data_IF_278833021782
#
_entry.id   IF_278833021782
#
_cell.length_a   1.000
_cell.length_b   1.000
_cell.length_c   1.000
_cell.angle_alpha   90.00
_cell.angle_beta   90.00
_cell.angle_gamma   90.00
#
_symmetry.space_group_name_H-M   'P 1'
#
loop_
_entity.id
_entity.type
_entity.pdbx_description
1 polymer ?
#
# COMPACT_ATOMS: atom_id res chain seq x y z
N UNK A 1 -26.66 4.44 -14.24
CA UNK A 1 -24.97 5.29 -13.65
C UNK A 1 -24.21 5.16 -13.77
N UNK A 2 -23.04 5.47 -14.28
CA UNK A 2 -21.84 5.26 -14.98
C UNK A 2 -20.91 4.62 -13.98
N UNK A 3 -20.56 3.33 -14.21
CA UNK A 3 -19.66 2.76 -13.55
C UNK A 3 -18.55 1.86 -14.52
N UNK A 4 -17.07 1.65 -13.84
CA UNK A 4 -15.83 1.03 -14.03
C UNK A 4 -15.60 -0.31 -13.31
N UNK A 5 -14.92 -1.32 -13.58
CA UNK A 5 -14.20 -2.43 -12.76
C UNK A 5 -13.06 -2.04 -12.67
N UNK A 6 -11.98 -2.25 -11.62
CA UNK A 6 -11.02 -2.65 -11.55
C UNK A 6 -10.46 -3.74 -10.65
N UNK A 7 -9.78 -4.25 -10.86
CA UNK A 7 -9.03 -5.08 -10.44
C UNK A 7 -7.34 -5.23 -9.75
N UNK A 8 -7.61 -4.87 -8.22
CA UNK A 8 -6.03 -4.70 -7.42
C UNK A 8 -5.76 -5.74 -6.36
N UNK A 9 -4.65 -6.47 -6.90
CA UNK A 9 -3.97 -7.77 -6.26
C UNK A 9 -5.10 -9.04 -6.05
N UNK A 10 -5.84 -9.31 -7.34
CA UNK A 10 -6.87 -10.23 -7.73
C UNK A 10 -8.20 -9.51 -6.71
N UNK A 11 -8.52 -8.59 -6.19
CA UNK A 11 -9.63 -8.15 -5.41
C UNK A 11 -10.28 -7.24 -6.82
N UNK A 12 -11.26 -7.94 -7.39
CA UNK A 12 -12.40 -6.66 -8.22
C UNK A 12 -13.09 -5.85 -7.80
N UNK A 13 -12.92 -4.28 -7.52
CA UNK A 13 -13.98 -4.07 -6.81
C UNK A 13 -14.87 -2.73 -8.18
N UNK A 14 -16.24 -2.37 -7.89
CA UNK A 14 -16.61 -1.61 -9.18
C UNK A 14 -16.97 0.16 -8.46
N UNK A 15 -16.45 0.95 -9.30
CA UNK A 15 -16.29 2.61 -9.58
C UNK A 15 -17.98 2.95 -9.90
N UNK A 16 -18.55 3.53 -9.09
CA UNK A 16 -19.64 4.03 -9.58
C UNK A 16 -19.59 5.30 -9.49
N UNK A 17 -20.39 6.40 -10.20
CA UNK A 17 -20.31 7.95 -10.30
C UNK A 17 -19.74 8.42 -11.53
N UNK A 18 -20.25 9.45 -12.53
CA UNK A 18 -19.88 10.23 -13.37
C UNK A 18 -18.43 10.78 -13.34
N UNK A 19 -18.17 11.60 -12.48
CA UNK A 19 -17.05 12.23 -12.30
C UNK A 19 -15.46 11.59 -11.38
N UNK A 20 -16.19 10.21 -10.62
CA UNK A 20 -15.17 9.45 -10.11
C UNK A 20 -14.19 8.70 -11.49
N UNK A 21 -15.59 7.75 -12.46
CA UNK A 21 -15.44 7.21 -13.39
C UNK A 21 -14.20 7.97 -14.77
N UNK A 22 -14.45 9.44 -14.58
CA UNK A 22 -13.89 9.82 -14.97
C UNK A 22 -12.68 10.79 -14.71
N UNK A 23 -12.36 10.58 -13.75
CA UNK A 23 -11.17 11.12 -13.28
C UNK A 23 -10.07 9.61 -13.57
N UNK A 24 -10.60 8.67 -12.83
CA UNK A 24 -10.12 7.63 -13.01
C UNK A 24 -9.55 7.14 -14.31
N UNK A 25 -10.31 7.14 -15.13
CA UNK A 25 -9.97 7.09 -16.35
C UNK A 25 -9.04 7.67 -17.35
N UNK A 26 -8.80 8.93 -16.40
CA UNK A 26 -7.71 9.71 -16.86
C UNK A 26 -6.08 9.44 -16.47
N UNK A 27 -6.77 9.07 -15.35
CA UNK A 27 -4.98 8.39 -14.42
C UNK A 27 -4.61 7.43 -14.93
N UNK A 28 -2.93 7.46 -15.54
CA UNK A 28 -2.69 6.39 -16.14
C UNK A 28 -2.11 5.38 -14.68
N UNK A 29 -2.01 5.92 -13.22
CA UNK A 29 -1.59 4.62 -12.49
C UNK A 29 -3.19 3.66 -12.25
N UNK A 30 -3.96 4.22 -12.72
CA UNK A 30 -5.13 3.29 -12.90
C UNK A 30 -5.81 2.41 -13.89
N UNK A 31 -4.80 2.72 -15.63
CA UNK A 31 -5.12 2.13 -16.52
C UNK A 31 -4.83 0.42 -16.32
N UNK A 32 -3.39 0.16 -16.00
CA UNK A 32 -3.13 -1.35 -16.16
C UNK A 32 -4.42 -2.25 -15.43
N UNK A 33 -5.25 -1.78 -14.35
CA UNK A 33 -6.02 -2.26 -13.37
C UNK A 33 -7.76 -1.85 -13.75
N UNK A 34 -7.83 -1.58 -14.60
CA UNK A 34 -8.91 -1.69 -15.09
C UNK A 34 -9.42 -2.79 -15.67
N UNK A 35 -10.56 -3.39 -15.59
CA UNK A 35 -11.37 -4.51 -15.51
C UNK A 35 -11.36 -5.92 -14.13
N UNK A 36 -12.42 -6.25 -14.83
CA UNK A 36 -13.16 -7.10 -13.47
C UNK A 36 -14.37 -7.59 -14.10
N UNK A 37 -15.50 -7.90 -13.02
CA UNK A 37 -16.74 -7.81 -13.54
C UNK A 37 -17.38 -8.09 -12.27
N UNK A 38 -18.79 -7.99 -12.53
CA UNK A 38 -19.64 -7.92 -11.32
C UNK A 38 -19.75 -9.50 -10.35
N UNK A 39 -19.61 -10.54 -11.33
CA UNK A 39 -19.69 -11.51 -10.34
C UNK A 39 -18.12 -11.99 -9.13
N UNK A 40 -17.08 -11.33 -9.70
CA UNK A 40 -15.85 -11.48 -9.30
C UNK A 40 -15.79 -10.07 -8.34
N UNK A 41 -16.84 -8.71 -8.08
CA UNK A 41 -16.85 -7.82 -6.89
C UNK A 41 -16.91 -8.03 -5.53
N UNK A 42 -15.77 -7.81 -5.06
CA UNK A 42 -15.67 -8.06 -3.70
C UNK A 42 -16.00 -6.89 -2.90
N UNK A 43 -15.91 -5.32 -3.30
CA UNK A 43 -16.36 -4.08 -2.89
C UNK A 43 -16.98 -3.27 -3.79
N UNK A 44 -17.74 -2.07 -4.04
CA UNK A 44 -17.85 -0.97 -4.71
C UNK A 44 -17.67 0.31 -3.72
N UNK A 45 -17.22 1.57 -4.87
CA UNK A 45 -17.41 2.70 -4.31
C UNK A 45 -18.26 3.31 -4.93
N UNK A 46 -19.24 4.15 -4.34
CA UNK A 46 -19.85 5.16 -5.12
C UNK A 46 -19.74 6.49 -4.08
N UNK A 47 -19.29 7.52 -5.10
CA UNK A 47 -19.47 8.81 -5.60
C UNK A 47 -20.78 9.84 -5.54
N UNK A 48 -20.41 10.67 -4.35
CA UNK A 48 -21.96 11.09 -4.13
C UNK A 48 -21.50 12.83 -4.52
N UNK A 49 -22.16 14.14 -4.77
CA UNK A 49 -21.45 14.99 -4.95
C UNK A 49 -22.76 15.62 -3.77
N UNK A 50 -23.77 14.63 -3.25
CA UNK A 50 -24.12 15.66 -2.10
C UNK A 50 -23.62 15.08 -0.74
N UNK A 51 -23.39 15.99 0.13
CA UNK A 51 -23.16 16.30 1.41
C UNK A 51 -23.42 15.32 2.32
N UNK A 52 -22.83 13.90 2.94
CA UNK A 52 -23.71 13.46 3.91
C UNK A 52 -22.25 13.72 5.13
N UNK A 53 -23.47 14.32 6.41
CA UNK A 53 -22.27 14.30 7.54
C UNK A 53 -22.63 13.87 8.66
N UNK A 54 -21.43 13.17 9.60
CA UNK A 54 -21.74 11.97 10.66
C UNK A 54 -21.53 12.84 11.96
N UNK A 55 -22.14 12.14 12.86
CA UNK A 55 -21.16 12.27 14.26
C UNK A 55 -19.78 11.36 14.21
N UNK A 56 -19.33 11.53 14.76
CA UNK A 56 -17.49 11.00 15.16
C UNK A 56 -17.71 10.72 16.52
N UNK A 57 -17.30 9.72 16.76
CA UNK A 57 -17.25 9.25 18.06
C UNK A 57 -15.33 9.45 18.87
N UNK A 58 -14.57 8.43 18.16
CA UNK A 58 -13.28 8.66 17.93
C UNK A 58 -12.24 8.97 17.09
N UNK A 59 -11.43 9.76 17.06
CA UNK A 59 -10.32 10.30 15.81
C UNK A 59 -9.56 8.93 16.34
N UNK A 60 -9.39 8.10 15.47
CA UNK A 60 -8.17 6.61 15.59
C UNK A 60 -6.81 7.04 14.67
N UNK A 61 -6.79 8.03 14.38
CA UNK A 61 -5.68 8.32 13.33
C UNK A 61 -5.54 9.98 12.81
N UNK A 62 -4.43 10.42 12.75
CA UNK A 62 -4.63 11.53 12.10
C UNK A 62 -2.78 12.13 11.43
N UNK A 63 -2.64 12.85 10.74
CA UNK A 63 -1.20 12.98 9.92
C UNK A 63 -1.84 14.40 9.20
N UNK A 64 -0.86 15.09 9.60
CA UNK A 64 -0.50 16.88 8.86
C UNK A 64 0.37 16.59 7.97
N UNK A 65 0.67 16.47 6.50
CA UNK A 65 1.31 16.49 5.56
C UNK A 65 1.19 17.77 5.54
N UNK A 66 2.50 17.91 4.58
CA UNK A 66 3.16 19.27 3.45
C UNK A 66 1.81 20.20 3.44
N UNK A 67 0.72 19.85 2.39
CA UNK A 67 -0.12 20.22 2.08
C UNK A 67 -1.55 19.63 2.00
N UNK A 68 -1.78 18.72 3.47
CA UNK A 68 -2.92 17.91 3.66
C UNK A 68 -2.54 17.96 5.13
N UNK A 69 -3.90 17.91 5.99
CA UNK A 69 -4.54 17.15 6.83
C UNK A 69 -5.46 15.97 6.64
N UNK A 70 -5.14 14.90 7.03
CA UNK A 70 -5.76 13.56 7.18
C UNK A 70 -6.09 13.26 8.11
N UNK A 71 -7.56 12.84 8.53
CA UNK A 71 -8.26 11.94 10.02
C UNK A 71 -8.64 10.71 9.46
N UNK A 72 -8.82 9.60 10.20
CA UNK A 72 -9.41 8.40 10.28
C UNK A 72 -9.96 8.17 11.85
N UNK A 73 -11.81 8.01 11.87
CA UNK A 73 -11.96 8.13 12.70
C UNK A 73 -13.09 6.83 12.87
N UNK A 74 -13.73 6.83 13.66
CA UNK A 74 -15.15 6.22 14.07
C UNK A 74 -16.59 7.00 13.82
N UNK A 75 -17.48 6.62 13.06
CA UNK A 75 -18.62 6.86 13.38
C UNK A 75 -19.94 6.25 14.25
N UNK A 76 -20.24 7.21 14.59
CA UNK A 76 -21.25 7.11 16.00
C UNK A 76 -22.57 6.10 15.49
N UNK A 77 -22.60 5.20 16.57
CA UNK A 77 -23.35 3.94 15.83
C UNK A 77 -23.97 3.51 15.14
N UNK A 78 -23.23 3.35 14.23
CA UNK A 78 -22.72 2.80 12.56
C UNK A 78 -21.77 1.55 12.59
N UNK A 79 -21.01 1.50 13.92
CA UNK A 79 -19.84 0.37 13.56
C UNK A 79 -18.57 0.69 12.16
N UNK A 80 -18.86 1.94 11.69
CA UNK A 80 -18.30 2.45 10.60
C UNK A 80 -17.30 2.99 10.73
N UNK A 81 -16.34 3.74 9.79
CA UNK A 81 -14.95 4.32 9.73
C UNK A 81 -15.33 5.57 8.79
N UNK A 82 -14.67 6.86 9.14
CA UNK A 82 -14.70 7.73 7.97
C UNK A 82 -13.29 7.87 7.88
N UNK A 83 -13.39 8.47 6.91
CA UNK A 83 -11.61 8.67 6.27
C UNK A 83 -11.92 10.09 5.91
N UNK A 84 -10.99 11.59 6.32
CA UNK A 84 -10.96 13.04 5.60
C UNK A 84 -9.27 13.14 5.19
N UNK A 85 -9.60 13.87 4.07
CA UNK A 85 -8.34 14.64 3.65
C UNK A 85 -9.06 16.22 3.47
N UNK A 86 -7.97 17.20 4.21
CA UNK A 86 -8.55 18.74 3.68
C UNK A 86 -7.24 19.09 3.50
N UNK A 87 -7.54 19.41 2.00
CA UNK A 87 -6.20 19.89 1.30
C UNK A 87 -5.48 21.53 1.85
N UNK A 88 -4.65 22.48 1.99
CA UNK A 88 -4.27 23.86 2.09
C UNK A 88 -5.38 24.88 1.75
N UNK A 89 -5.57 24.26 0.29
CA UNK A 89 -6.84 25.60 -0.43
C UNK A 89 -8.17 25.01 -0.17
N UNK A 90 -8.64 24.56 1.36
CA UNK A 90 -9.58 24.21 2.16
C UNK A 90 -10.61 23.41 0.99
N UNK A 91 -9.86 22.44 0.36
CA UNK A 91 -10.79 21.43 -0.50
C UNK A 91 -10.65 20.08 0.58
N UNK A 92 -12.41 19.91 0.80
CA UNK A 92 -12.53 18.15 1.41
C UNK A 92 -12.77 17.28 0.67
N UNK A 93 -11.98 16.00 0.63
CA UNK A 93 -12.37 14.81 0.32
C UNK A 93 -12.72 13.61 1.45
N UNK A 94 -14.17 12.74 1.36
CA UNK A 94 -14.17 11.95 2.41
C UNK A 94 -14.41 10.84 2.16
N UNK A 95 -13.56 9.54 2.72
CA UNK A 95 -14.59 8.09 2.29
C UNK A 95 -14.93 7.78 3.53
N UNK A 96 -16.13 7.11 3.90
CA UNK A 96 -16.24 6.26 5.03
C UNK A 96 -17.15 4.73 4.06
N UNK A 97 -17.28 3.93 5.30
CA UNK A 97 -18.21 2.70 5.16
C UNK A 97 -19.10 2.84 6.36
N UNK A 98 -19.88 2.06 6.22
CA UNK A 98 -21.26 2.07 7.17
C UNK A 98 -21.27 1.10 7.60
N UNK A 99 -21.02 0.29 9.38
CA UNK A 99 -21.11 -1.31 9.56
C UNK A 99 -19.71 -2.56 9.04
N UNK A 100 -20.23 -3.49 8.54
CA UNK A 100 -19.11 -4.60 7.78
C UNK A 100 -19.52 -4.26 6.10
N UNK A 101 -20.24 -3.46 6.17
CA UNK A 101 -20.57 -3.36 4.22
C UNK A 101 -19.80 -2.93 3.41
N UNK A 102 -19.66 -3.97 2.25
CA UNK A 102 -18.77 -4.09 1.27
C UNK A 102 -19.15 -2.84 -0.17
N UNK A 103 -19.26 -2.21 0.58
CA UNK A 103 -19.92 -0.49 0.43
C UNK A 103 -19.30 0.63 0.92
N UNK A 104 -18.04 1.30 -0.41
CA UNK A 104 -17.44 2.42 0.50
C UNK A 104 -18.43 3.64 -0.09
N UNK A 105 -18.56 4.58 0.28
CA UNK A 105 -18.66 6.17 -0.18
C UNK A 105 -17.63 7.26 -0.39
N UNK A 106 -17.82 8.15 -1.16
CA UNK A 106 -16.91 9.19 -1.71
C UNK A 106 -17.82 10.62 -1.91
N UNK A 107 -17.12 11.13 -0.85
CA UNK A 107 -18.04 12.72 -1.81
C UNK A 107 -16.60 14.02 -1.22
N UNK A 108 -17.05 14.89 -1.31
CA UNK A 108 -16.62 16.43 -1.55
C UNK A 108 -15.76 16.21 -2.99
N UNK A 109 -14.63 16.98 -2.59
CA UNK A 109 -13.50 17.19 -3.94
C UNK A 109 -12.78 16.47 -4.78
N UNK A 110 -13.38 16.46 -6.00
CA UNK A 110 -12.40 14.89 -6.95
C UNK A 110 -11.33 15.59 -7.06
N UNK A 111 -10.17 15.70 -6.21
CA UNK A 111 -8.57 15.75 -6.96
C UNK A 111 -8.30 14.75 -6.84
N UNK A 112 -7.02 14.66 -8.03
CA UNK A 112 -6.05 12.96 -8.24
C UNK A 112 -5.62 12.91 -6.98
N UNK A 113 -4.78 13.48 -6.37
CA UNK A 113 -4.24 13.05 -4.77
C UNK A 113 -5.39 12.79 -3.78
N UNK A 114 -6.51 13.35 -3.52
CA UNK A 114 -7.32 13.11 -2.67
C UNK A 114 -7.89 11.53 -3.13
N UNK A 115 -8.80 11.61 -4.16
CA UNK A 115 -8.69 10.56 -4.63
C UNK A 115 -8.44 9.27 -4.30
N UNK A 116 -7.07 9.27 -4.86
CA UNK A 116 -5.99 8.44 -5.05
C UNK A 116 -5.82 7.92 -3.70
N UNK A 117 -4.99 8.90 -2.77
CA UNK A 117 -5.51 8.53 -0.96
C UNK A 117 -6.04 7.98 -0.21
N UNK A 118 -7.18 8.15 -0.57
CA UNK A 118 -8.21 7.61 0.03
C UNK A 118 -8.97 6.39 -0.68
N UNK A 119 -8.55 6.17 -1.96
CA UNK A 119 -8.93 4.83 -2.23
C UNK A 119 -7.77 3.79 -1.69
N UNK A 120 -6.40 3.90 -1.54
CA UNK A 120 -5.50 3.58 -0.46
C UNK A 120 -6.30 3.17 0.59
N UNK A 121 -6.67 4.20 1.16
CA UNK A 121 -7.48 3.55 2.63
C UNK A 121 -8.73 2.99 2.67
N UNK A 122 -9.52 3.36 1.84
CA UNK A 122 -10.54 2.32 1.47
C UNK A 122 -10.41 1.35 0.93
N UNK A 123 -9.49 1.01 0.29
CA UNK A 123 -8.86 -0.40 -0.50
C UNK A 123 -8.61 -1.48 1.22
N UNK A 124 -7.65 -0.70 1.84
CA UNK A 124 -7.24 -1.31 3.12
C UNK A 124 -8.34 -1.66 4.10
N UNK A 125 -9.33 -0.58 4.44
CA UNK A 125 -10.63 -0.65 5.39
C UNK A 125 -11.36 -2.20 4.74
N UNK A 126 -11.32 -2.80 3.74
CA UNK A 126 -11.64 -3.89 2.89
C UNK A 126 -10.90 -5.16 3.29
N UNK A 127 -9.98 -5.01 2.96
CA UNK A 127 -8.79 -5.89 2.33
C UNK A 127 -7.56 -6.46 3.48
N UNK A 128 -7.57 -5.60 4.58
CA UNK A 128 -6.32 -5.88 5.89
C UNK A 128 -6.78 -7.11 6.45
N UNK A 129 -8.06 -7.31 6.46
CA UNK A 129 -8.77 -7.99 7.34
C UNK A 129 -8.72 -9.55 6.13
N UNK A 130 -8.39 -9.54 5.29
CA UNK A 130 -8.27 -10.61 3.99
C UNK A 130 -6.50 -10.98 3.77
N UNK A 131 -5.94 -10.49 4.90
CA UNK A 131 -4.54 -10.81 4.67
C UNK A 131 -3.55 -9.76 3.43
N UNK A 132 -4.42 -8.77 3.06
CA UNK A 132 -4.09 -7.91 2.25
C UNK A 132 -3.32 -6.30 2.84
N UNK A 133 -1.89 -5.89 2.97
CA UNK A 133 -1.68 -4.71 2.62
C UNK A 133 -1.14 -3.74 1.94
N UNK A 134 -1.20 -2.84 1.83
CA UNK A 134 -0.29 -1.54 1.00
C UNK A 134 0.95 -1.49 2.32
N UNK A 135 2.15 -1.99 1.68
CA UNK A 135 3.08 -2.00 2.41
C UNK A 135 3.66 -0.21 1.90
N UNK A 136 4.52 0.33 2.93
CA UNK A 136 5.48 1.93 2.28
C UNK A 136 6.85 1.17 2.08
N UNK A 137 6.74 1.08 0.83
CA UNK A 137 8.46 -0.04 -0.02
C UNK A 137 8.53 0.51 -1.24
N UNK A 138 9.69 -0.37 -1.98
CA UNK A 138 9.82 -0.26 -3.44
C UNK A 138 10.25 -2.00 -3.19
N UNK A 139 9.65 -2.26 -4.39
CA UNK A 139 9.92 -3.78 -4.81
C UNK A 139 10.53 -3.72 -6.00
N UNK A 140 11.03 -4.50 -6.18
CA UNK A 140 11.96 -5.25 -7.37
C UNK A 140 11.80 -6.88 -7.43
N UNK A 141 11.98 -7.15 -8.82
CA UNK A 141 11.54 -8.50 -9.10
C UNK A 141 13.07 -9.04 -10.10
N UNK A 142 13.38 -10.05 -9.74
CA UNK A 142 14.25 -10.50 -10.15
C UNK A 142 14.26 -11.89 -10.64
N UNK A 143 14.07 -12.71 -11.68
CA UNK A 143 13.81 -13.44 -12.37
C UNK A 143 12.49 -14.31 -11.30
N UNK A 144 11.54 -13.84 -11.74
CA UNK A 144 10.54 -13.81 -11.20
C UNK A 144 10.11 -14.19 -9.68
N UNK A 145 11.16 -13.41 -8.75
CA UNK A 145 11.03 -13.74 -7.49
C UNK A 145 10.78 -12.32 -7.30
N UNK A 146 10.34 -11.42 -6.23
CA UNK A 146 9.99 -10.42 -5.70
C UNK A 146 10.74 -9.86 -4.47
N UNK A 147 11.48 -8.77 -4.13
CA UNK A 147 12.65 -7.97 -2.99
C UNK A 147 12.10 -7.25 -2.57
N UNK A 148 11.34 -7.00 -1.76
CA UNK A 148 10.73 -5.39 -1.13
C UNK A 148 11.64 -4.81 -0.15
N UNK A 149 12.25 -3.19 -0.69
CA UNK A 149 13.10 -2.19 0.10
C UNK A 149 11.71 -1.17 1.34
N UNK A 150 12.34 -1.63 2.58
CA UNK A 150 11.71 -0.99 3.72
C UNK A 150 12.41 0.26 4.39
N UNK A 151 11.93 1.13 5.20
CA UNK A 151 13.04 1.98 5.35
C UNK A 151 11.95 3.55 5.41
N UNK A 152 12.47 4.47 6.33
CA UNK A 152 11.20 5.78 6.47
C UNK A 152 11.48 6.19 5.78
N UNK A 153 10.55 7.28 5.50
CA UNK A 153 10.32 7.82 4.29
C UNK A 153 11.66 9.01 4.05
N UNK A 154 12.08 9.04 2.37
CA UNK A 154 13.15 9.95 2.23
C UNK A 154 14.80 9.22 2.16
N UNK A 155 14.75 8.13 3.18
CA UNK A 155 15.82 7.01 3.58
C UNK A 155 16.53 6.78 2.47
N UNK A 156 16.02 6.24 1.06
CA UNK A 156 16.73 5.48 -0.58
C UNK A 156 16.06 4.76 -0.45
N UNK A 157 14.65 4.30 -0.60
CA UNK A 157 14.51 3.00 -0.77
C UNK A 157 13.90 2.54 -2.54
N UNK A 158 14.24 4.39 -2.96
CA UNK A 158 13.79 4.22 -4.63
C UNK A 158 15.05 3.99 -5.06
N UNK A 159 16.12 5.39 -4.61
CA UNK A 159 17.25 5.08 -4.84
C UNK A 159 18.08 3.51 -4.99
N UNK A 160 17.35 2.81 -3.93
CA UNK A 160 18.28 1.54 -4.50
C UNK A 160 17.98 0.47 -4.99
N UNK A 161 16.12 0.34 -4.96
CA UNK A 161 15.78 -0.07 -6.34
C UNK A 161 16.51 -0.17 -7.80
N UNK A 162 16.41 1.42 -7.74
CA UNK A 162 17.33 1.91 -9.00
C UNK A 162 18.47 1.28 -9.46
N UNK A 163 19.17 0.91 -8.12
CA UNK A 163 20.91 0.42 -7.96
C UNK A 163 20.56 -0.90 -8.26
N UNK A 164 19.48 -1.93 -8.04
CA UNK A 164 19.53 -3.13 -8.62
C UNK A 164 19.25 -3.11 -9.60
N UNK A 165 17.88 -2.09 -10.47
CA UNK A 165 17.92 -2.33 -11.97
C UNK A 165 19.25 -1.90 -12.63
N UNK A 166 19.86 -1.01 -12.31
CA UNK A 166 21.48 -0.77 -12.85
C UNK A 166 22.07 -1.66 -13.25
N UNK A 167 22.60 -2.54 -12.39
CA UNK A 167 23.51 -3.31 -11.75
C UNK A 167 23.31 -4.72 -11.77
N UNK A 168 22.01 -5.20 -11.42
CA UNK A 168 21.96 -6.35 -11.56
C UNK A 168 20.88 -7.00 -12.66
N UNK A 169 21.59 -7.88 -13.73
CA UNK A 169 20.79 -7.95 -14.84
C UNK A 169 19.37 -8.89 -14.55
N UNK A 170 18.52 -8.85 -15.44
CA UNK A 170 17.39 -9.21 -15.46
C UNK A 170 16.34 -9.32 -14.55
N UNK A 171 16.49 -7.51 -13.50
CA UNK A 171 15.70 -6.99 -12.52
C UNK A 171 14.84 -5.87 -13.34
N UNK A 172 13.64 -5.58 -12.60
CA UNK A 172 13.24 -4.48 -13.17
C UNK A 172 11.74 -4.07 -11.69
N UNK A 173 11.48 -3.32 -11.56
CA UNK A 173 10.47 -2.48 -10.61
C UNK A 173 9.40 -2.63 -10.64
N UNK A 174 8.65 -3.10 -10.10
CA UNK A 174 7.27 -3.79 -9.48
C UNK A 174 6.27 -2.40 -9.32
N UNK A 175 6.86 -1.98 -8.47
CA UNK A 175 6.20 -0.55 -7.99
C UNK A 175 7.35 -0.08 -6.66
N UNK A 176 7.13 1.70 -6.60
CA UNK A 176 7.62 1.93 -6.01
C UNK A 176 6.92 2.78 -4.99
N UNK A 177 7.42 2.41 -3.75
CA UNK A 177 5.92 3.38 -2.47
C UNK A 177 4.69 2.72 -1.82
N UNK A 178 4.29 1.87 -2.08
CA UNK A 178 2.92 1.38 -2.16
C UNK A 178 2.76 -0.02 -2.93
N UNK A 179 3.31 -1.15 -2.85
CA UNK A 179 3.08 -2.27 -3.24
C UNK A 179 2.18 -3.03 -2.38
N UNK A 180 1.31 -4.16 -3.04
CA UNK A 180 0.57 -4.89 -2.18
C UNK A 180 0.93 -6.17 -1.69
N UNK A 181 1.22 -6.37 -0.16
CA UNK A 181 1.45 -8.04 -0.12
C UNK A 181 0.17 -8.33 0.73
N UNK A 182 -0.02 -9.66 0.08
CA UNK A 182 -1.19 -10.69 0.65
C UNK A 182 -0.13 -11.81 0.96
N UNK A 183 -0.66 -12.17 2.24
CA UNK A 183 -0.23 -13.50 2.69
C UNK A 183 -1.92 -14.54 2.27
N UNK A 184 -1.91 -15.55 1.41
CA UNK A 184 -3.02 -16.40 1.50
C UNK A 184 -2.71 -17.40 2.13
N UNK A 185 -1.85 -17.69 3.75
CA UNK A 185 -1.69 -19.04 4.10
C UNK A 185 -0.99 -19.76 4.20
N UNK A 186 -0.11 -19.70 2.78
CA UNK A 186 0.69 -20.35 2.54
C UNK A 186 1.83 -19.87 2.51
N UNK A 187 1.54 -18.55 1.02
CA UNK A 187 2.63 -18.02 0.71
C UNK A 187 2.67 -16.72 0.69
N UNK A 188 3.40 -15.83 0.81
CA UNK A 188 3.40 -14.32 0.92
C UNK A 188 4.04 -14.29 -1.01
N UNK A 189 2.84 -13.17 -1.31
CA UNK A 189 2.88 -12.75 -2.76
C UNK A 189 2.79 -10.99 -2.54
N UNK A 190 3.62 -10.58 -3.33
CA UNK A 190 3.46 -9.10 -3.72
C UNK A 190 2.69 -8.72 -4.95
N UNK A 191 2.22 -7.78 -4.59
CA UNK A 191 1.66 -7.41 -5.89
C UNK A 191 1.86 -5.71 -6.37
N UNK A 192 2.24 -5.21 -7.75
CA UNK A 192 1.66 -3.53 -8.26
C UNK A 192 0.46 -2.86 -7.99
N UNK A 193 0.49 -2.05 -7.90
CA UNK A 193 -0.58 -1.19 -7.29
C UNK A 193 -0.42 0.12 -7.91
N UNK A 194 -1.33 0.77 -8.40
CA UNK A 194 -1.81 2.43 -8.75
C UNK A 194 -0.99 3.54 -8.11
N UNK A 195 -0.65 3.17 -6.23
CA UNK A 195 -0.01 3.92 -5.79
C UNK A 195 1.56 3.86 -5.77
N UNK A 196 2.48 4.64 -6.48
CA UNK A 196 4.02 4.89 -6.85
C UNK A 196 4.23 6.11 -6.37
N UNK A 197 4.99 6.23 -5.48
CA UNK A 197 6.08 7.48 -5.11
C UNK A 197 6.55 7.73 -6.32
N UNK A 198 7.88 8.56 -6.01
CA UNK A 198 9.09 8.83 -6.85
C UNK A 198 9.05 8.62 -8.52
N UNK A 199 9.30 7.56 -8.85
CA UNK A 199 9.46 6.63 -9.77
C UNK A 199 7.78 5.83 -9.95
N UNK A 200 7.46 6.67 -11.34
CA UNK A 200 5.87 6.13 -11.86
C UNK A 200 6.06 4.49 -11.98
N UNK A 201 5.01 3.83 -11.66
CA UNK A 201 5.28 2.29 -11.45
C UNK A 201 3.81 1.33 -11.47
N UNK A 202 3.35 1.57 -12.48
CA UNK A 202 1.91 0.85 -12.44
C UNK A 202 1.87 -0.77 -13.20
N UNK A 203 1.86 -1.54 -12.15
CA UNK A 203 2.28 -3.10 -12.75
C UNK A 203 0.98 -3.74 -12.43
N UNK A 204 0.51 -4.34 -12.87
CA UNK A 204 -0.63 -5.48 -12.77
C UNK A 204 -0.28 -6.78 -12.70
N UNK A 205 0.59 -7.15 -11.94
CA UNK A 205 1.71 -8.10 -11.37
C UNK A 205 1.49 -8.42 -10.39
N UNK A 206 1.62 -10.16 -10.18
CA UNK A 206 2.52 -10.31 -8.86
C UNK A 206 3.36 -11.49 -9.09
N UNK A 207 4.17 -11.46 -7.87
CA UNK A 207 5.42 -12.16 -7.81
C UNK A 207 5.64 -12.81 -6.58
N UNK A 208 6.05 -13.99 -6.12
CA UNK A 208 6.18 -14.54 -4.33
C UNK A 208 7.67 -14.11 -4.17
N UNK A 209 6.75 -12.99 -2.45
CA UNK A 209 8.05 -12.40 -1.94
C UNK A 209 9.16 -13.13 -1.36
N UNK A 210 10.34 -13.11 -1.76
CA UNK A 210 11.77 -14.25 -1.54
C UNK A 210 12.20 -13.37 -0.28
N UNK A 211 12.58 -11.73 -0.24
CA UNK A 211 12.93 -11.78 0.73
C UNK A 211 12.61 -9.72 1.31
N UNK A 212 12.82 -9.32 1.97
CA UNK A 212 12.81 -8.10 2.59
C UNK A 212 14.31 -7.28 3.46
N UNK A 213 14.60 -6.35 2.93
CA UNK A 213 15.77 -5.51 3.25
C UNK A 213 15.39 -4.22 4.38
N UNK A 214 14.86 -4.11 5.46
CA UNK A 214 14.93 -2.24 5.89
C UNK A 214 16.74 -1.90 5.22
N UNK A 215 16.57 -0.67 5.03
CA UNK A 215 17.79 0.27 4.63
C UNK A 215 17.57 1.37 5.85
N UNK A 216 19.35 1.70 6.25
CA UNK A 216 19.13 2.83 6.52
C UNK A 216 20.57 3.50 6.60
N UNK A 217 20.78 4.88 6.25
CA UNK A 217 21.69 5.65 5.62
C UNK A 217 23.14 5.02 6.89
N UNK A 218 24.41 4.90 5.93
CA UNK A 218 25.28 4.54 6.58
C UNK A 218 26.80 4.72 6.63
N UNK A 219 27.83 5.28 6.48
CA UNK A 219 29.45 5.66 5.71
C UNK A 219 30.09 4.14 5.02
N UNK A 220 28.70 3.04 5.38
CA UNK A 220 29.25 1.51 4.94
C UNK A 220 28.60 1.04 4.45
N UNK A 221 28.59 -0.50 3.61
CA UNK A 221 27.66 -0.63 3.13
C UNK A 221 27.66 -2.44 4.27
N UNK A 222 26.60 -2.66 4.60
CA UNK A 222 26.90 -3.74 5.63
C UNK A 222 25.30 -4.49 5.49
N UNK A 223 25.12 -6.00 5.19
CA UNK A 223 23.47 -6.66 5.05
C UNK A 223 23.82 -7.48 6.13
N UNK A 224 22.82 -7.82 7.43
CA UNK A 224 22.72 -8.94 8.08
C UNK A 224 21.28 -9.14 8.12
N UNK A 225 21.44 -10.68 8.39
CA UNK A 225 20.24 -11.78 8.45
C UNK A 225 19.65 -11.15 9.54
N UNK A 226 18.18 -11.12 9.39
CA UNK A 226 17.32 -10.62 11.28
C UNK A 226 16.77 -12.03 11.23
N UNK A 227 17.43 -12.67 12.54
CA UNK A 227 16.99 -14.16 12.92
C UNK A 227 15.72 -14.20 13.81
N UNK A 228 15.59 -13.46 14.92
CA UNK A 228 15.00 -12.99 15.95
C UNK A 228 13.18 -12.60 15.44
N UNK A 229 12.30 -13.02 15.41
CA UNK A 229 11.12 -12.80 15.40
C UNK A 229 10.95 -11.20 15.60
N UNK A 230 11.09 -10.90 16.91
CA UNK A 230 11.43 -8.76 17.40
C UNK A 230 11.92 -8.18 16.20
N UNK A 231 13.06 -9.07 16.02
CA UNK A 231 13.57 -7.91 15.12
C UNK A 231 13.02 -8.00 13.24
N UNK A 232 12.81 -8.93 13.09
CA UNK A 232 12.09 -8.82 11.98
C UNK A 232 10.61 -7.95 11.91
N UNK A 233 10.09 -8.32 12.82
CA UNK A 233 8.96 -7.27 13.02
C UNK A 233 9.35 -6.16 13.35
N UNK A 234 10.40 -5.75 14.14
CA UNK A 234 10.66 -4.19 13.76
C UNK A 234 11.25 -3.58 12.64
N UNK A 235 11.08 -4.04 11.86
CA UNK A 235 11.87 -3.98 10.33
C UNK A 235 10.95 -4.11 9.81
N UNK A 236 9.59 -4.71 9.77
CA UNK A 236 8.65 -4.92 8.73
C UNK A 236 7.49 -3.53 9.08
N UNK A 237 7.03 -3.65 10.78
CA UNK A 237 6.22 -3.20 11.03
C UNK A 237 5.91 -1.29 10.92
N UNK A 238 6.95 -0.88 10.86
CA UNK A 238 6.68 0.60 10.80
C UNK A 238 6.45 1.31 9.57
N UNK A 239 6.50 0.55 8.23
CA UNK A 239 5.69 0.43 7.18
C UNK A 239 4.86 0.30 7.07
N UNK A 240 3.71 -0.66 7.59
CA UNK A 240 2.52 -1.29 7.52
C UNK A 240 1.63 0.42 7.70
N UNK A 241 0.62 0.70 6.85
CA UNK A 241 -0.54 1.55 7.10
C UNK A 241 -0.74 2.08 8.71
N UNK A 242 -0.30 3.58 9.04
CA UNK A 242 -0.21 3.65 10.50
C UNK A 242 -1.88 3.68 10.67
N UNK A 243 -2.80 4.80 9.88
CA UNK A 243 -4.20 5.01 10.34
C UNK A 243 -4.94 3.16 10.94
N UNK A 244 -4.47 2.41 10.63
CA UNK A 244 -5.32 0.94 11.11
C UNK A 244 -4.30 0.55 12.44
N UNK A 245 -3.95 1.13 13.23
CA UNK A 245 -3.26 1.12 13.83
C UNK A 245 -3.49 0.89 15.66
N UNK A 246 -4.59 1.28 15.52
CA UNK A 246 -5.37 1.84 16.62
C UNK A 246 -6.83 1.25 16.27
N UNK A 247 -6.84 0.26 15.74
CA UNK A 247 -8.12 -0.70 15.47
C UNK A 247 -7.97 -2.03 15.60
N UNK A 248 -8.53 -2.45 16.67
CA UNK A 248 -8.09 -4.02 17.03
C UNK A 248 -8.28 -4.92 15.48
N UNK A 249 -10.04 -4.69 14.78
CA UNK A 249 -9.97 -5.62 13.93
C UNK A 249 -9.21 -5.32 12.30
N UNK A 250 -8.94 -3.70 12.19
CA UNK A 250 -8.11 -3.87 11.00
C UNK A 250 -6.37 -4.13 11.54
N UNK A 251 -6.20 -3.80 12.33
CA UNK A 251 -4.37 -4.32 13.20
C UNK A 251 -4.43 -5.47 13.02
N UNK A 252 -5.51 -6.62 13.71
CA UNK A 252 -5.25 -7.90 13.72
C UNK A 252 -5.03 -8.48 12.11
N UNK A 253 -5.37 -7.82 10.99
CA UNK A 253 -5.46 -8.20 9.10
C UNK A 253 -3.88 -7.61 9.41
N UNK A 254 -3.64 -7.06 9.99
CA UNK A 254 -1.74 -6.19 9.45
C UNK A 254 -1.02 -7.14 10.35
N UNK A 255 -0.90 -7.64 11.65
CA UNK A 255 -0.95 -8.53 11.92
C UNK A 255 -0.37 -9.65 11.78
N UNK A 256 -1.59 -10.67 11.14
CA UNK A 256 -1.03 -11.77 10.20
C UNK A 256 -0.20 -11.58 9.23
N UNK A 257 -0.43 -10.80 8.21
CA UNK A 257 0.28 -10.19 7.19
C UNK A 257 1.54 -10.37 7.49
N UNK A 258 1.86 -9.25 8.68
CA UNK A 258 3.49 -9.31 9.04
C UNK A 258 3.73 -10.76 10.23
N UNK A 259 3.04 -11.80 10.12
CA UNK A 259 3.36 -12.67 10.85
C UNK A 259 3.69 -13.90 9.63
N UNK A 260 2.71 -13.64 8.66
CA UNK A 260 3.03 -14.64 7.44
C UNK A 260 4.34 -14.21 6.58
N UNK A 261 4.69 -12.72 6.71
CA UNK A 261 6.28 -12.36 6.08
C UNK A 261 7.44 -13.25 6.94
N UNK A 262 7.16 -12.83 8.54
CA UNK A 262 8.35 -13.30 8.97
C UNK A 262 8.74 -15.30 9.14
N UNK A 263 7.49 -15.69 8.59
CA UNK A 263 7.43 -17.26 8.72
C UNK A 263 7.89 -17.62 7.52
N UNK A 264 8.00 -16.48 6.52
CA UNK A 264 8.03 -17.39 4.74
C UNK A 264 9.24 -16.81 4.36
N UNK A 265 9.57 -15.41 4.64
CA UNK A 265 10.88 -14.64 3.79
C UNK A 265 11.97 -14.42 4.57
N UNK A 266 13.15 -14.21 3.79
CA UNK A 266 14.37 -13.52 4.55
C UNK A 266 14.21 -12.48 4.85
N UNK A 267 14.48 -11.84 6.37
CA UNK A 267 14.48 -10.30 6.84
C UNK A 267 15.59 -9.93 7.09
N UNK A 268 16.35 -8.96 6.37
CA UNK A 268 17.86 -8.13 6.21
C UNK A 268 17.46 -6.66 6.92
N UNK A 269 18.81 -6.49 8.05
CA UNK A 269 18.90 -5.34 7.72
C UNK A 269 20.14 -4.60 6.82
N UNK A 270 19.70 -3.52 6.23
CA UNK A 270 21.11 -3.03 5.07
C UNK A 270 21.07 -1.62 5.63
N UNK A 271 22.33 -1.80 6.24
CA UNK A 271 23.17 -0.22 6.52
C UNK A 271 23.99 0.08 5.08
N UNK A 272 24.30 0.82 4.35
CA UNK A 272 24.25 1.59 2.72
C UNK A 272 24.84 2.76 2.69
N UNK A 273 25.83 2.90 1.92
CA UNK A 273 25.68 3.89 0.82
C UNK A 273 25.00 3.43 -0.41
N UNK A 274 24.58 4.88 -1.35
CA UNK A 274 23.86 4.97 -2.51
C UNK A 274 24.82 4.26 -3.94
N UNK A 275 25.75 3.15 -3.58
CA UNK A 275 26.48 2.67 -4.87
C UNK A 275 25.94 1.50 -5.39
N UNK A 276 26.87 0.98 -6.19
CA UNK A 276 26.60 -0.12 -6.75
C UNK A 276 27.05 -1.38 -5.62
N UNK A 277 28.02 -1.19 -4.91
CA UNK A 277 28.37 -2.62 -3.97
C UNK A 277 27.09 -2.84 -3.00
N UNK A 278 26.11 -1.51 -2.57
CA UNK A 278 25.20 -2.10 -2.05
C UNK A 278 24.29 -3.02 -2.35
N UNK A 279 23.87 -2.36 -3.57
CA UNK A 279 22.93 -3.36 -4.95
C UNK A 279 23.59 -4.90 -4.67
N UNK A 280 24.68 -4.96 -4.70
CA UNK A 280 25.29 -6.26 -5.05
C UNK A 280 25.64 -7.05 -3.61
N UNK A 281 25.78 -6.47 -2.54
CA UNK A 281 25.49 -7.16 -0.93
C UNK A 281 24.53 -7.19 -0.95
N UNK A 282 23.65 -7.00 -1.61
CA UNK A 282 21.77 -6.93 -1.22
C UNK A 282 21.18 -7.99 -1.92
N UNK A 283 21.60 -7.79 -2.85
CA UNK A 283 21.36 -9.11 -3.98
C UNK A 283 22.06 -10.74 -3.81
N UNK A 284 23.17 -10.36 -3.14
CA UNK A 284 24.21 -11.88 -2.37
C UNK A 284 23.38 -12.44 -1.67
N UNK A 285 22.63 -11.62 -0.79
CA UNK A 285 22.30 -11.83 0.66
C UNK A 285 20.92 -12.48 0.27
N UNK A 286 19.71 -11.45 -0.50
CA UNK A 286 19.23 -12.08 -0.56
C UNK A 286 18.41 -13.06 -1.36
N UNK A 287 19.40 -12.96 -2.38
CA UNK A 287 19.06 -14.11 -3.83
C UNK A 287 19.69 -16.00 -3.30
N UNK A 288 20.63 -15.71 -2.32
CA UNK A 288 21.40 -16.78 -2.07
C UNK A 288 20.47 -17.91 -1.41
N UNK A 289 20.51 -19.18 -1.89
CA UNK A 289 19.34 -20.38 -1.27
C UNK A 289 19.86 -20.37 -0.39
#
# INVERSE_FOLDING_TARGET
MIHTFYTLSNCCFKVEGEELVQLLSKEEAFKPFEGGSEEGKIFEIHYSSSRTIFSLEDTLFEHTGEDFYFSFSRIEGSGGYFAQIITDNGEETSLWREGEDSVLFLQGAISSFAVSFLLRVGFGLITNTMGRIAIHGSCVVKEGNAYLFLGESGIGKSTHSRLWIENIENTFLLNDDSPIIHYDGEEVWIYGSPWSGKTPCYKNERYPLKGCARITQAPHNKIVALERVIDMYSAIHPSCPPEFSYEENLYNGISRTIEGMISSIKVFRLECLPNEEAAMISYQALCKE
#
